data_IF_594709004324
#
_entry.id   IF_594709004324
#
_cell.length_a   1.000
_cell.length_b   1.000
_cell.length_c   1.000
_cell.angle_alpha   90.00
_cell.angle_beta   90.00
_cell.angle_gamma   90.00
#
_symmetry.space_group_name_H-M   'P 1'
#
loop_
_entity.id
_entity.type
_entity.pdbx_description
1 polymer ?
#
# COMPACT_ATOMS: atom_id res chain seq x y z
N UNK A 1 -16.46 -3.04 23.81
CA UNK A 1 -15.47 -4.58 22.67
C UNK A 1 -16.56 -4.39 21.35
N UNK A 2 -16.31 -3.97 20.21
CA UNK A 2 -17.14 -4.23 19.19
C UNK A 2 -16.48 -5.36 18.43
N UNK A 3 -17.64 -6.30 18.45
CA UNK A 3 -17.50 -7.93 18.25
C UNK A 3 -17.28 -7.40 16.55
N UNK A 4 -15.83 -7.92 15.78
CA UNK A 4 -15.65 -7.77 14.57
C UNK A 4 -16.36 -9.11 14.00
N UNK A 5 -17.57 -8.23 13.24
CA UNK A 5 -18.42 -9.30 12.04
C UNK A 5 -17.70 -9.96 10.97
N UNK A 6 -17.73 -11.35 11.69
CA UNK A 6 -16.77 -12.53 10.84
C UNK A 6 -17.51 -12.77 9.70
N UNK A 7 -18.28 -12.55 8.74
CA UNK A 7 -18.78 -12.66 8.11
C UNK A 7 -18.40 -12.48 6.82
N UNK A 8 -17.99 -13.43 5.61
CA UNK A 8 -17.53 -13.64 4.15
C UNK A 8 -17.65 -11.89 3.50
N UNK A 9 -17.35 -11.34 3.21
CA UNK A 9 -17.21 -9.98 2.13
C UNK A 9 -18.25 -10.41 1.19
N UNK A 10 -18.88 -9.14 0.88
CA UNK A 10 -20.00 -9.44 -0.04
C UNK A 10 -19.49 -9.93 -1.43
N UNK A 11 -19.52 -10.93 -2.08
CA UNK A 11 -18.95 -11.33 -3.50
C UNK A 11 -18.82 -10.11 -4.25
N UNK A 12 -20.00 -9.51 -4.35
CA UNK A 12 -20.35 -7.77 -5.63
C UNK A 12 -19.00 -7.10 -5.33
N UNK A 13 -18.98 -6.76 -4.06
CA UNK A 13 -17.94 -5.85 -3.44
C UNK A 13 -16.94 -6.30 -4.28
N UNK A 14 -16.10 -8.03 -3.80
CA UNK A 14 -15.17 -8.43 -4.01
C UNK A 14 -14.53 -8.26 -5.21
N UNK A 15 -15.38 -8.82 -6.20
CA UNK A 15 -15.32 -9.02 -7.99
C UNK A 15 -15.53 -7.37 -8.20
N UNK A 16 -15.88 -6.39 -7.89
CA UNK A 16 -16.11 -5.04 -8.16
C UNK A 16 -14.45 -4.09 -7.37
N UNK A 17 -13.77 -4.76 -6.36
CA UNK A 17 -12.65 -4.35 -5.80
C UNK A 17 -11.22 -4.55 -6.98
N UNK A 18 -11.70 -5.94 -7.08
CA UNK A 18 -10.63 -6.57 -7.88
C UNK A 18 -10.34 -6.26 -9.23
N UNK A 19 -12.01 -6.10 -9.72
CA UNK A 19 -11.65 -5.51 -11.21
C UNK A 19 -11.20 -4.07 -11.08
N UNK A 20 -11.63 -3.19 -9.80
CA UNK A 20 -10.66 -1.86 -9.83
C UNK A 20 -9.42 -1.83 -9.88
N UNK A 21 -8.99 -3.00 -9.21
CA UNK A 21 -7.73 -3.40 -9.40
C UNK A 21 -6.52 -3.75 -9.78
N UNK A 22 -7.40 -4.63 -11.02
CA UNK A 22 -6.69 -4.57 -12.35
C UNK A 22 -6.98 -3.24 -13.29
N UNK A 23 -7.66 -3.10 -13.37
CA UNK A 23 -7.50 -1.91 -14.22
C UNK A 23 -6.56 -0.64 -14.72
N UNK A 24 -6.03 -0.37 -15.89
CA UNK A 24 -5.11 0.68 -16.21
C UNK A 24 -6.03 1.89 -15.29
N UNK A 25 -5.55 2.72 -14.80
CA UNK A 25 -4.94 4.05 -13.62
C UNK A 25 -4.07 4.98 -14.50
N UNK A 26 -4.63 6.05 -14.30
CA UNK A 26 -3.31 7.51 -14.95
C UNK A 26 -3.73 8.52 -13.73
N UNK A 27 -2.25 8.33 -13.24
CA UNK A 27 -2.01 9.47 -11.87
C UNK A 27 -2.45 10.54 -12.61
N UNK A 28 -3.28 11.65 -11.62
CA UNK A 28 -3.96 12.97 -12.11
C UNK A 28 -3.14 14.30 -10.94
N UNK A 29 -2.50 13.53 -9.85
CA UNK A 29 -1.73 14.68 -9.14
C UNK A 29 -0.83 15.42 -9.37
N UNK A 30 0.26 16.03 -8.69
CA UNK A 30 0.89 16.94 -9.30
C UNK A 30 2.51 15.68 -9.84
N UNK A 31 3.82 16.59 -10.42
CA UNK A 31 4.44 16.16 -10.93
C UNK A 31 5.46 14.98 -10.08
N UNK A 32 4.94 15.63 -8.90
CA UNK A 32 5.69 15.15 -7.49
C UNK A 32 5.05 14.75 -6.10
N UNK A 33 5.73 13.61 -6.02
CA UNK A 33 5.06 13.35 -4.70
C UNK A 33 5.17 14.13 -3.31
N UNK A 34 3.95 14.54 -2.93
CA UNK A 34 3.70 15.50 -1.55
C UNK A 34 3.42 14.89 -0.38
N UNK A 35 4.65 14.82 0.61
CA UNK A 35 5.05 14.43 1.27
C UNK A 35 4.42 15.33 2.68
N UNK A 36 3.57 15.01 3.17
CA UNK A 36 3.16 15.56 4.89
C UNK A 36 3.30 15.17 6.06
N UNK A 37 3.97 15.70 7.11
CA UNK A 37 4.31 14.85 8.34
C UNK A 37 2.83 13.96 8.59
N UNK A 38 3.73 12.99 9.42
CA UNK A 38 2.43 12.06 9.94
C UNK A 38 2.81 11.59 11.19
N UNK A 39 3.79 12.27 11.66
CA UNK A 39 4.35 12.36 13.33
C UNK A 39 5.14 11.16 13.68
N UNK A 40 5.11 10.97 14.81
CA UNK A 40 6.01 10.06 15.66
C UNK A 40 7.75 10.55 15.89
N UNK A 41 8.08 9.25 16.30
CA UNK A 41 9.81 9.29 16.87
C UNK A 41 9.98 7.53 16.10
N UNK A 42 11.10 7.97 15.23
CA UNK A 42 11.52 8.90 14.02
C UNK A 42 9.74 9.26 13.48
N UNK A 43 10.15 10.56 13.04
CA UNK A 43 9.28 10.83 12.29
C UNK A 43 8.83 10.44 11.10
N UNK A 44 7.00 10.28 10.72
CA UNK A 44 7.19 9.26 9.79
C UNK A 44 6.19 10.20 8.40
N UNK A 45 6.06 9.67 7.45
CA UNK A 45 5.83 10.58 6.10
C UNK A 45 4.65 10.49 5.72
N UNK A 46 3.48 10.80 4.89
CA UNK A 46 2.59 10.22 4.30
C UNK A 46 2.35 11.16 2.85
N UNK A 47 2.03 10.51 1.55
CA UNK A 47 1.42 11.32 0.19
C UNK A 47 0.03 10.44 0.57
N UNK A 48 -0.64 11.17 -0.21
CA UNK A 48 -1.64 10.50 -0.99
C UNK A 48 -2.41 11.34 -2.23
N UNK A 49 -2.33 10.62 -3.04
CA UNK A 49 -2.87 11.09 -4.60
C UNK A 49 -3.79 10.28 -5.21
N UNK A 50 -4.10 11.20 -5.79
CA UNK A 50 -5.60 10.73 -7.06
C UNK A 50 -5.36 10.03 -8.25
N UNK A 51 -5.95 9.46 -8.81
CA UNK A 51 -5.84 8.72 -9.34
C UNK A 51 -7.30 8.58 -10.54
N UNK A 52 -7.05 8.56 -11.99
CA UNK A 52 -8.45 8.37 -12.78
C UNK A 52 -8.55 7.04 -13.43
N UNK A 53 -9.81 6.49 -13.65
CA UNK A 53 -9.76 5.62 -13.99
C UNK A 53 -9.81 5.29 -15.70
N UNK A 54 -9.88 4.31 -16.90
CA UNK A 54 -9.22 4.56 -17.74
C UNK A 54 -10.73 5.49 -18.70
N UNK A 55 -11.95 5.75 -18.23
CA UNK A 55 -13.06 6.32 -18.94
C UNK A 55 -12.67 8.03 -18.63
N UNK A 56 -11.56 8.42 -17.68
CA UNK A 56 -11.70 9.77 -17.32
C UNK A 56 -12.00 9.90 -16.11
N UNK A 57 -13.12 9.08 -15.46
CA UNK A 57 -13.70 9.56 -14.07
C UNK A 57 -12.25 9.46 -12.99
N UNK A 58 -12.79 10.23 -11.64
CA UNK A 58 -12.29 10.32 -10.94
C UNK A 58 -12.83 10.11 -9.44
N UNK A 59 -12.72 9.25 -9.41
CA UNK A 59 -13.51 8.89 -7.70
C UNK A 59 -12.51 9.63 -6.17
N UNK A 60 -13.44 10.18 -5.61
CA UNK A 60 -12.25 10.57 -4.34
C UNK A 60 -11.87 9.25 -3.58
N UNK A 61 -12.58 8.28 -3.56
CA UNK A 61 -12.09 7.07 -2.81
C UNK A 61 -11.24 5.88 -3.87
N UNK A 62 -10.74 6.33 -4.71
CA UNK A 62 -9.24 5.87 -5.65
C UNK A 62 -8.31 6.94 -5.65
N UNK A 63 -7.39 6.18 -4.90
CA UNK A 63 -6.19 6.89 -4.67
C UNK A 63 -5.01 5.97 -3.88
N UNK A 64 -3.45 6.35 -4.50
CA UNK A 64 -2.53 5.81 -3.80
C UNK A 64 -1.98 6.62 -2.43
N UNK A 65 -1.91 6.03 -1.44
CA UNK A 65 -1.11 6.44 -0.41
C UNK A 65 0.06 5.33 -0.29
N UNK A 66 1.32 5.99 0.06
CA UNK A 66 1.98 6.41 0.59
C UNK A 66 2.67 6.19 2.17
N UNK A 67 3.20 5.67 3.07
CA UNK A 67 3.97 5.99 4.10
C UNK A 67 5.08 5.06 4.10
N UNK A 68 5.77 6.11 4.69
CA UNK A 68 7.39 5.98 4.80
C UNK A 68 7.22 6.77 6.41
N UNK A 69 8.41 5.91 6.66
CA UNK A 69 9.36 5.99 7.87
C UNK A 69 10.72 5.56 8.32
N UNK A 70 11.93 6.61 8.55
CA UNK A 70 13.19 6.28 8.35
C UNK A 70 13.61 4.79 10.06
N UNK A 71 13.99 4.11 9.90
CA UNK A 71 14.41 3.13 10.82
C UNK A 71 15.08 3.87 11.91
N UNK A 72 15.11 3.57 13.21
CA UNK A 72 15.19 4.26 14.38
C UNK A 72 16.42 4.02 14.42
N UNK A 73 17.15 2.57 13.94
CA UNK A 73 17.54 1.20 14.10
C UNK A 73 18.58 0.59 13.42
N UNK A 74 19.66 0.47 13.59
CA UNK A 74 20.96 0.30 12.52
C UNK A 74 20.89 -0.55 11.60
N UNK A 75 20.99 -0.71 11.01
CA UNK A 75 20.49 -2.65 9.98
C UNK A 75 19.25 -2.91 9.71
N UNK A 76 18.45 -2.38 10.39
CA UNK A 76 17.08 -2.79 9.83
C UNK A 76 16.35 -1.54 8.48
N UNK A 77 15.42 -1.66 8.00
CA UNK A 77 15.17 -1.34 6.86
C UNK A 77 14.19 -0.39 7.15
N UNK A 78 13.99 0.65 6.00
CA UNK A 78 13.08 1.37 6.41
C UNK A 78 11.45 1.18 6.63
N UNK A 79 10.82 1.87 7.20
CA UNK A 79 9.44 1.48 6.71
C UNK A 79 8.65 1.87 5.87
N UNK A 80 8.34 1.39 4.45
CA UNK A 80 7.39 1.40 3.49
C UNK A 80 5.80 0.86 3.49
N UNK A 81 5.04 1.63 3.24
CA UNK A 81 3.84 1.16 2.76
C UNK A 81 3.24 1.89 1.58
N UNK A 82 3.16 0.95 0.67
CA UNK A 82 2.94 1.86 -0.62
C UNK A 82 1.19 1.02 -0.70
N UNK A 83 0.33 1.24 -1.02
CA UNK A 83 -1.02 1.27 -0.72
C UNK A 83 -2.55 1.81 -2.38
N UNK A 84 -2.73 1.10 -2.89
CA UNK A 84 -3.75 1.34 -3.40
C UNK A 84 -5.27 1.18 -2.88
N UNK A 85 -5.66 2.27 -2.51
CA UNK A 85 -7.06 2.23 -2.08
C UNK A 85 -8.85 2.64 -3.11
N UNK A 86 -9.61 2.11 -2.84
CA UNK A 86 -10.85 1.96 -3.42
C UNK A 86 -11.94 1.67 -2.72
N UNK A 87 -13.03 2.91 -2.46
CA UNK A 87 -14.33 2.62 -1.44
C UNK A 87 -13.67 2.21 0.04
N UNK A 88 -12.83 3.13 0.80
CA UNK A 88 -12.43 2.87 1.83
C UNK A 88 -11.79 1.71 2.33
N UNK A 89 -11.72 0.59 1.21
CA UNK A 89 -10.52 -0.14 1.23
C UNK A 89 -9.33 -0.67 0.50
N UNK A 90 -8.51 -0.79 1.48
CA UNK A 90 -7.24 -1.01 0.78
C UNK A 90 -6.71 -2.44 -0.04
N UNK A 91 -7.16 -2.28 -1.40
CA UNK A 91 -7.31 -3.33 -2.47
C UNK A 91 -5.90 -4.22 -3.25
N UNK A 92 -4.53 -3.16 -3.00
CA UNK A 92 -3.42 -3.77 -3.39
C UNK A 92 -2.14 -2.86 -2.11
N UNK A 93 -1.30 -3.62 -2.11
CA UNK A 93 -0.25 -3.14 -1.26
C UNK A 93 1.44 -3.45 -1.66
N UNK A 94 1.95 -2.86 -1.51
CA UNK A 94 3.67 -3.02 -1.13
C UNK A 94 3.70 -2.53 0.50
N UNK A 95 4.56 -3.64 1.31
CA UNK A 95 4.66 -3.04 2.85
C UNK A 95 6.07 -3.28 2.70
N UNK A 96 7.04 -2.92 3.20
CA UNK A 96 7.94 -2.89 4.28
C UNK A 96 8.21 -2.88 5.11
N UNK A 97 8.42 -3.86 6.44
CA UNK A 97 7.95 -2.87 7.62
C UNK A 97 8.82 -3.96 8.65
N UNK A 98 10.55 -4.19 8.17
CA UNK A 98 11.05 -4.85 8.74
C UNK A 98 11.36 -6.18 9.57
N UNK A 99 11.84 -6.59 10.47
CA UNK A 99 11.98 -8.01 10.88
C UNK A 99 10.37 -8.12 11.77
N UNK A 100 8.57 -7.43 11.63
CA UNK A 100 7.69 -8.21 11.62
C UNK A 100 7.53 -8.68 10.38
N UNK A 101 5.60 -9.55 11.23
CA UNK A 101 5.38 -10.40 9.56
C UNK A 101 3.90 -10.76 10.46
N UNK A 102 3.23 -11.32 9.20
CA UNK A 102 2.09 -11.80 9.99
C UNK A 102 1.62 -13.75 10.05
N UNK A 103 0.52 -14.05 10.67
CA UNK A 103 -0.16 -14.76 9.91
C UNK A 103 -1.43 -15.11 9.05
N UNK A 104 -1.22 -15.63 7.75
CA UNK A 104 -2.25 -15.38 6.84
C UNK A 104 -3.50 -16.23 7.07
N UNK A 105 -4.42 -15.70 8.18
CA UNK A 105 -5.95 -16.41 8.28
C UNK A 105 -6.64 -16.36 7.08
N UNK A 106 -6.45 -15.52 6.17
CA UNK A 106 -7.34 -15.15 4.85
C UNK A 106 -6.60 -15.58 3.84
N UNK A 107 -7.29 -15.86 2.48
CA UNK A 107 -7.03 -16.16 1.61
C UNK A 107 -6.90 -18.29 1.42
N UNK A 108 -7.70 -18.68 1.67
CA UNK A 108 -8.22 -20.33 1.94
C UNK A 108 -8.37 -20.87 0.45
N UNK A 109 -7.14 -21.48 0.31
CA UNK A 109 -6.80 -22.34 -1.50
C UNK A 109 -5.54 -21.56 -2.15
N UNK A 110 -4.73 -20.45 -1.62
CA UNK A 110 -3.87 -20.09 -1.92
C UNK A 110 -2.47 -20.40 -0.99
N UNK A 111 -1.15 -20.07 -1.73
CA UNK A 111 -0.33 -20.89 -1.29
C UNK A 111 0.42 -20.45 -0.14
N UNK A 112 0.10 -19.23 1.04
CA UNK A 112 0.11 -18.68 1.69
C UNK A 112 -0.72 -19.15 2.78
N UNK A 113 -1.67 -19.23 2.78
CA UNK A 113 -3.19 -19.97 3.60
C UNK A 113 -2.27 -20.38 4.91
N UNK A 114 -2.50 -19.97 6.48
CA UNK A 114 -2.13 -20.37 7.42
C UNK A 114 -0.22 -20.32 7.58
N UNK A 115 0.20 -19.83 7.21
CA UNK A 115 1.95 -19.65 6.98
C UNK A 115 2.02 -18.16 7.41
N UNK A 116 2.85 -18.06 8.45
CA UNK A 116 3.50 -16.96 8.27
C UNK A 116 4.22 -16.09 7.10
N UNK A 117 4.08 -14.99 7.10
CA UNK A 117 4.97 -14.40 6.18
C UNK A 117 5.57 -12.95 6.19
N UNK A 118 6.56 -12.70 6.32
CA UNK A 118 7.54 -11.56 6.87
C UNK A 118 7.65 -10.51 5.89
N UNK A 119 8.07 -9.62 6.06
CA UNK A 119 8.47 -8.78 5.32
C UNK A 119 9.76 -8.07 4.76
N UNK A 120 9.66 -8.52 3.30
CA UNK A 120 8.80 -7.36 2.62
C UNK A 120 7.83 -8.35 2.48
N UNK A 121 6.32 -7.08 1.45
CA UNK A 121 5.03 -8.75 1.61
C UNK A 121 4.27 -7.63 0.70
N UNK A 122 3.57 -8.36 -0.65
CA UNK A 122 2.23 -8.03 -1.24
C UNK A 122 0.91 -7.86 -0.91
N UNK A 123 0.28 -7.72 -0.41
CA UNK A 123 -1.00 -8.03 0.16
C UNK A 123 -1.96 -7.65 -1.14
N UNK A 124 -2.90 -8.57 -1.12
CA UNK A 124 -3.92 -8.68 -2.34
C UNK A 124 -5.10 -9.03 -1.58
N UNK A 125 -6.58 -8.99 -2.60
CA UNK A 125 -7.73 -9.34 -2.23
C UNK A 125 -7.69 -10.90 -2.24
N UNK A 126 -8.26 -11.51 -0.96
CA UNK A 126 -8.60 -13.03 -1.15
C UNK A 126 -9.85 -13.26 -1.53
N UNK A 127 -10.57 -14.54 -1.80
CA UNK A 127 -11.97 -14.77 -1.71
C UNK A 127 -12.87 -14.51 -0.67
N UNK A 128 -12.00 -14.83 0.45
CA UNK A 128 -12.83 -15.00 1.90
C UNK A 128 -12.28 -13.45 2.56
N UNK A 129 -11.80 -12.75 1.86
CA UNK A 129 -10.96 -11.15 2.98
C UNK A 129 -11.02 -10.14 1.99
N UNK A 130 -10.93 -8.85 2.16
CA UNK A 130 -10.54 -7.67 1.67
C UNK A 130 -9.05 -7.99 1.66
N UNK A 131 -8.52 -7.66 2.78
CA UNK A 131 -7.78 -7.49 3.78
C UNK A 131 -7.09 -8.51 4.21
N UNK A 132 -5.82 -8.75 4.78
CA UNK A 132 -5.05 -10.10 5.69
C UNK A 132 -4.71 -11.15 5.19
N UNK A 133 -4.25 -11.08 3.15
CA UNK A 133 -3.83 -11.69 2.76
C UNK A 133 -2.31 -11.41 1.94
N UNK A 134 -1.73 -11.90 2.86
CA UNK A 134 -0.14 -11.87 1.65
C UNK A 134 0.88 -12.42 1.22
N UNK A 135 1.61 -12.00 0.24
CA UNK A 135 2.78 -13.10 -0.35
C UNK A 135 3.51 -12.31 -0.16
N UNK A 136 5.10 -12.90 0.10
CA UNK A 136 6.44 -12.77 0.40
C UNK A 136 6.72 -11.95 -0.44
N UNK A 137 7.52 -10.84 -0.75
CA UNK A 137 8.21 -10.40 -1.92
C UNK A 137 9.76 -10.56 -1.69
N UNK A 138 10.35 -10.17 -2.59
CA UNK A 138 12.19 -10.23 -2.73
C UNK A 138 12.33 -8.90 -1.98
N UNK A 139 13.72 -8.99 -1.32
CA UNK A 139 13.77 -7.55 -0.57
C UNK A 139 14.74 -6.91 -2.08
N UNK A 140 14.37 -5.26 -1.83
CA UNK A 140 14.60 -4.42 -2.88
C UNK A 140 14.79 -3.16 -2.32
N UNK A 141 15.16 -1.83 -3.25
CA UNK A 141 15.27 -0.60 -2.76
C UNK A 141 13.99 0.36 -3.06
N UNK A 142 13.90 0.98 -2.37
CA UNK A 142 12.69 2.06 -2.16
C UNK A 142 12.07 2.44 -3.33
N UNK A 143 12.84 2.48 -4.50
CA UNK A 143 12.29 3.55 -5.67
C UNK A 143 12.08 1.79 -6.49
N UNK A 144 12.58 0.76 -6.61
CA UNK A 144 12.24 -0.60 -7.19
C UNK A 144 10.76 -1.21 -6.64
N UNK A 145 10.57 -0.95 -5.18
CA UNK A 145 9.35 -1.10 -4.10
C UNK A 145 8.23 -0.46 -4.86
N UNK A 146 8.72 0.85 -5.39
CA UNK A 146 7.55 2.09 -6.16
C UNK A 146 7.21 1.74 -7.48
N UNK A 147 8.06 1.37 -8.02
CA UNK A 147 8.81 0.93 -9.83
C UNK A 147 7.34 -0.23 -9.79
N UNK A 148 7.42 -1.46 -8.96
CA UNK A 148 7.06 -2.50 -9.06
C UNK A 148 5.67 -2.37 -8.45
N UNK A 149 5.16 -1.79 -7.40
CA UNK A 149 3.89 -1.49 -6.98
C UNK A 149 3.30 -0.45 -8.30
N UNK A 150 3.70 0.60 -8.82
CA UNK A 150 3.22 1.43 -10.00
C UNK A 150 2.50 0.53 -10.92
N UNK A 151 3.87 -0.47 -11.27
CA UNK A 151 3.31 -1.21 -12.64
C UNK A 151 2.13 -2.51 -12.07
N UNK A 152 2.41 -3.32 -10.95
CA UNK A 152 0.99 -4.40 -10.51
C UNK A 152 -0.28 -3.65 -10.35
N UNK A 153 -0.22 -2.19 -9.87
CA UNK A 153 -1.30 -1.27 -9.95
C UNK A 153 -1.94 -0.92 -10.79
N UNK A 154 -1.18 -0.59 -12.07
CA UNK A 154 -1.46 -0.61 -13.13
C UNK A 154 -1.64 0.98 -14.06
N UNK A 155 -0.74 1.45 -12.83
CA UNK A 155 -0.45 3.34 -12.69
C UNK A 155 0.01 3.72 -14.05
N UNK A 156 -0.58 4.45 -14.65
CA UNK A 156 0.54 5.73 -15.93
C UNK A 156 0.99 6.90 -14.94
N UNK A 157 2.01 7.54 -15.80
CA UNK A 157 1.86 8.83 -15.08
C UNK A 157 2.49 8.80 -13.86
N UNK A 158 2.62 7.85 -13.34
CA UNK A 158 3.66 8.21 -11.58
C UNK A 158 4.55 8.89 -11.77
N UNK A 159 5.09 9.96 -10.99
CA UNK A 159 6.28 10.33 -10.68
C UNK A 159 7.01 9.51 -10.21
N UNK A 160 8.38 9.56 -10.33
CA UNK A 160 9.71 8.70 -9.87
C UNK A 160 9.44 9.13 -8.20
N UNK A 161 9.59 7.89 -7.64
CA UNK A 161 9.62 8.11 -6.02
C UNK A 161 10.72 8.47 -5.49
N UNK A 162 10.38 9.66 -4.68
CA UNK A 162 11.36 10.55 -3.62
C UNK A 162 10.98 10.50 -2.18
N UNK A 163 12.31 10.38 -1.80
CA UNK A 163 12.06 10.43 -0.36
C UNK A 163 11.98 11.66 0.46
N UNK A 164 10.96 12.19 1.52
CA UNK A 164 10.40 13.37 2.03
C UNK A 164 11.76 14.05 2.27
N UNK A 165 11.68 15.20 1.71
CA UNK A 165 13.17 16.37 1.87
C UNK A 165 12.95 16.46 3.53
N UNK A 166 14.06 16.22 4.55
CA UNK A 166 13.79 16.04 5.90
C UNK A 166 13.95 17.89 5.87
N UNK A 167 13.87 18.44 5.67
CA UNK A 167 13.64 20.14 6.79
C UNK A 167 14.24 19.76 8.22
N UNK A 168 15.51 19.85 8.10
CA UNK A 168 15.94 19.93 9.68
C UNK A 168 15.61 21.24 9.67
N UNK A 169 14.80 22.21 10.11
CA UNK A 169 14.46 23.13 11.31
C UNK A 169 15.49 23.39 12.02
N UNK A 170 16.43 24.04 11.59
CA UNK A 170 17.51 25.22 12.44
C UNK A 170 16.53 25.25 13.38
N UNK A 171 17.07 25.41 14.77
CA UNK A 171 15.86 26.21 15.56
C UNK A 171 17.05 27.80 15.37
N UNK A 172 16.02 28.73 15.14
CA UNK A 172 16.13 29.94 15.41
C UNK A 172 16.37 30.96 16.79
#
# INVERSE_FOLDING_TARGET
MAGKNSGMPDPTLVAELRRVASLQKTWVASAEMTWVDAGGRPRGFKSRDRLALPDGSQPASLFVQCYFKPSGIQGCPDKLSLSLFFKHHRVLAVDENGPSGHINVFGVGRPYFGKRVGHPQLHTISDDAIDGYAEPLESMSLERYWDYFVSIAGITGAPPFRLPTLQLGLPV
#
